data_IF_670185122458
#
_entry.id   IF_670185122458
#
_cell.length_a   1.000
_cell.length_b   1.000
_cell.length_c   1.000
_cell.angle_alpha   90.00
_cell.angle_beta   90.00
_cell.angle_gamma   90.00
#
_symmetry.space_group_name_H-M   'P 1'
#
loop_
_entity.id
_entity.type
_entity.pdbx_description
1 polymer ?
#
# COMPACT_ATOMS: atom_id res chain seq x y z
N UNK A 1 29.99 -31.24 -18.15
CA UNK A 1 30.21 -30.58 -17.01
C UNK A 1 29.74 -28.99 -17.21
N UNK A 2 30.35 -28.87 -18.63
CA UNK A 2 29.91 -27.06 -19.44
C UNK A 2 28.25 -27.05 -19.68
N UNK A 3 27.68 -27.54 -20.15
CA UNK A 3 26.47 -27.86 -20.81
C UNK A 3 25.52 -27.64 -19.51
N UNK A 4 25.52 -28.00 -17.94
CA UNK A 4 24.61 -27.64 -17.06
C UNK A 4 25.21 -26.31 -16.55
N UNK A 5 25.92 -25.87 -17.02
CA UNK A 5 26.56 -24.62 -16.31
C UNK A 5 25.44 -23.52 -17.28
N UNK A 6 25.58 -23.58 -18.73
CA UNK A 6 24.42 -23.35 -19.05
C UNK A 6 23.24 -22.82 -19.28
N UNK A 7 22.81 -24.14 -19.13
CA UNK A 7 21.23 -24.66 -18.31
C UNK A 7 20.98 -23.81 -17.23
N UNK A 8 21.81 -23.77 -16.08
CA UNK A 8 21.69 -22.96 -15.17
C UNK A 8 21.63 -21.29 -15.38
N UNK A 9 22.22 -20.74 -16.01
CA UNK A 9 22.59 -19.36 -16.46
C UNK A 9 21.01 -19.15 -17.07
N UNK A 10 20.47 -19.77 -17.85
CA UNK A 10 19.74 -19.54 -18.68
C UNK A 10 17.94 -19.42 -17.74
N UNK A 11 18.06 -20.76 -16.92
CA UNK A 11 17.22 -20.36 -15.90
C UNK A 11 17.31 -19.26 -14.71
N UNK A 12 18.16 -19.49 -14.53
CA UNK A 12 18.70 -17.98 -13.42
C UNK A 12 17.90 -16.26 -13.97
N UNK A 13 18.47 -16.48 -15.24
CA UNK A 13 18.08 -15.16 -16.42
C UNK A 13 16.26 -15.34 -16.42
N UNK A 14 15.96 -15.73 -16.83
CA UNK A 14 14.56 -16.17 -17.05
C UNK A 14 13.53 -15.48 -15.20
N UNK A 15 14.46 -15.73 -14.19
CA UNK A 15 13.68 -15.72 -12.74
C UNK A 15 13.77 -13.92 -12.93
N UNK A 16 14.43 -13.66 -13.23
CA UNK A 16 15.14 -12.26 -12.80
C UNK A 16 13.75 -11.05 -13.65
N UNK A 17 13.29 -11.03 -14.52
CA UNK A 17 12.44 -10.53 -15.68
C UNK A 17 11.10 -9.97 -14.42
N UNK A 18 11.01 -10.44 -13.79
CA UNK A 18 9.19 -10.32 -13.13
C UNK A 18 9.00 -9.33 -12.17
N UNK A 19 9.62 -8.46 -12.00
CA UNK A 19 9.45 -6.89 -11.46
C UNK A 19 8.43 -6.09 -12.38
N UNK A 20 7.37 -6.65 -12.71
CA UNK A 20 6.15 -5.67 -13.79
C UNK A 20 6.55 -4.20 -12.52
N UNK A 21 6.78 -3.04 -12.97
CA UNK A 21 6.86 -1.86 -12.04
C UNK A 21 4.93 -1.59 -12.58
N UNK A 22 3.95 -2.16 -11.10
CA UNK A 22 2.56 -1.40 -11.33
C UNK A 22 2.56 -0.11 -11.18
N UNK A 23 2.54 0.39 -12.77
CA UNK A 23 1.60 2.31 -12.65
C UNK A 23 0.50 1.95 -12.39
N UNK A 24 0.31 1.78 -11.18
CA UNK A 24 -1.40 2.12 -10.54
C UNK A 24 -2.10 3.89 -10.98
N UNK A 25 -2.61 3.78 -11.47
CA UNK A 25 -3.02 5.18 -12.72
C UNK A 25 -3.66 5.69 -11.20
N UNK A 26 -3.23 6.28 -9.96
CA UNK A 26 -3.52 7.34 -9.20
C UNK A 26 -4.67 8.36 -9.70
N UNK A 27 -5.61 8.05 -10.02
CA UNK A 27 -6.96 9.31 -11.10
C UNK A 27 -8.01 9.34 -9.46
N UNK A 28 -7.78 8.96 -8.21
CA UNK A 28 -9.33 8.81 -7.39
C UNK A 28 -8.18 9.34 -5.87
N UNK A 29 -7.22 9.19 -5.38
CA UNK A 29 -6.44 9.83 -4.18
C UNK A 29 -6.52 11.56 -3.81
N UNK A 30 -8.04 12.32 -3.80
CA UNK A 30 -7.91 13.63 -3.20
C UNK A 30 -7.08 13.18 -1.73
N UNK A 31 -6.18 13.85 -1.87
CA UNK A 31 -4.98 13.91 -0.39
C UNK A 31 -5.42 15.81 -0.02
N UNK A 32 -6.21 16.13 -0.46
CA UNK A 32 -6.75 17.53 -0.29
C UNK A 32 -7.70 17.17 0.77
N UNK A 33 -7.90 17.39 2.04
CA UNK A 33 -9.61 17.28 3.23
C UNK A 33 -9.41 18.58 3.83
N UNK A 34 -10.44 18.82 4.21
CA UNK A 34 -11.30 20.15 4.94
C UNK A 34 -10.49 19.60 6.65
N UNK A 35 -10.47 20.61 7.35
CA UNK A 35 -9.98 20.83 8.89
C UNK A 35 -10.94 20.29 9.91
N UNK A 36 -12.23 19.70 9.24
CA UNK A 36 -12.90 19.39 9.85
C UNK A 36 -12.55 17.99 10.85
N UNK A 37 -12.92 17.97 12.57
CA UNK A 37 -12.76 17.28 13.08
C UNK A 37 -13.45 16.27 13.27
N UNK A 38 -13.84 15.08 12.95
CA UNK A 38 -14.86 14.09 12.96
C UNK A 38 -14.20 12.96 12.68
N UNK A 39 -13.22 12.23 14.30
CA UNK A 39 -12.50 11.41 14.53
C UNK A 39 -12.86 9.79 13.67
N UNK A 40 -11.75 9.40 13.37
CA UNK A 40 -12.37 7.62 13.07
C UNK A 40 -11.40 7.12 12.88
N UNK A 41 -10.91 5.95 14.01
CA UNK A 41 -10.83 4.82 14.30
C UNK A 41 -10.14 3.81 12.98
N UNK A 42 -9.03 3.96 12.46
CA UNK A 42 -8.42 2.66 11.71
C UNK A 42 -7.67 1.89 11.85
N UNK A 43 -7.59 0.36 11.19
CA UNK A 43 -6.62 -0.46 11.43
C UNK A 43 -5.50 -0.64 10.81
N UNK A 44 -4.57 -0.22 10.99
CA UNK A 44 -3.00 -0.74 10.42
C UNK A 44 -2.82 -2.15 9.78
N UNK A 45 -2.05 -2.88 8.46
CA UNK A 45 -1.64 -3.88 8.27
C UNK A 45 -1.12 -4.70 9.49
N UNK A 46 -0.40 -3.90 9.99
CA UNK A 46 0.57 -4.65 11.17
C UNK A 46 -0.39 -4.48 12.34
N UNK A 47 -2.20 -4.80 12.22
CA UNK A 47 -2.71 -4.63 13.30
C UNK A 47 -3.02 -3.78 14.24
N UNK A 48 -2.17 -2.47 13.92
CA UNK A 48 -2.40 -1.33 14.97
C UNK A 48 -3.19 -0.25 14.62
N UNK A 49 -4.35 -0.18 15.92
CA UNK A 49 -4.90 1.43 15.79
C UNK A 49 -4.55 2.66 15.73
N UNK A 50 -5.04 3.08 14.95
CA UNK A 50 -4.76 4.89 14.81
C UNK A 50 -6.39 5.74 14.73
N UNK A 51 -5.99 6.39 15.55
CA UNK A 51 -7.05 7.64 14.86
C UNK A 51 -6.40 8.41 13.97
N UNK A 52 -7.72 9.15 13.11
CA UNK A 52 -7.55 10.13 11.86
C UNK A 52 -8.50 11.38 12.21
N UNK A 53 -8.02 12.25 11.99
CA UNK A 53 -9.05 13.62 12.23
C UNK A 53 -10.27 13.44 11.34
N UNK A 54 -10.30 12.55 10.35
CA UNK A 54 -11.58 12.39 9.63
C UNK A 54 -11.16 11.54 8.32
N UNK A 55 -12.59 10.84 8.19
CA UNK A 55 -12.56 9.87 7.09
C UNK A 55 -11.60 10.34 5.96
N UNK A 56 -11.39 11.57 5.28
CA UNK A 56 -10.82 11.90 4.44
C UNK A 56 -9.34 11.94 4.85
N UNK A 57 -8.84 11.86 5.91
CA UNK A 57 -7.53 11.72 5.91
C UNK A 57 -7.41 10.34 6.46
N UNK A 58 -8.32 9.90 6.74
CA UNK A 58 -7.90 7.73 6.68
C UNK A 58 -8.05 7.54 5.26
N UNK A 59 -8.49 7.80 4.39
CA UNK A 59 -8.60 7.43 2.94
C UNK A 59 -6.71 8.33 2.16
N UNK A 60 -6.40 9.16 2.44
CA UNK A 60 -5.51 10.24 1.88
C UNK A 60 -4.69 9.31 2.83
N UNK A 61 -3.93 8.99 4.08
CA UNK A 61 -3.25 7.96 4.15
C UNK A 61 -3.05 6.62 3.42
N UNK A 62 -4.16 6.11 2.73
CA UNK A 62 -3.64 4.74 2.26
C UNK A 62 -3.58 5.30 0.50
N UNK A 63 -3.22 6.60 0.63
CA UNK A 63 -2.56 6.79 -0.84
C UNK A 63 -1.07 6.87 -1.28
N UNK A 64 -0.84 6.28 -2.24
CA UNK A 64 0.67 6.46 -2.17
C UNK A 64 1.71 4.89 -2.10
N UNK A 65 0.99 4.62 -1.14
CA UNK A 65 1.93 3.76 -0.48
C UNK A 65 0.91 2.08 -0.75
N UNK A 66 1.79 1.07 -1.27
CA UNK A 66 1.17 -0.64 -1.02
C UNK A 66 1.45 -0.95 0.41
N UNK A 67 2.27 -0.58 1.51
CA UNK A 67 2.33 -0.75 2.43
C UNK A 67 1.69 -0.20 3.78
N UNK A 68 0.86 0.88 3.52
CA UNK A 68 -0.12 1.65 4.19
C UNK A 68 -1.19 1.57 3.99
N UNK A 69 -1.87 0.14 4.50
CA UNK A 69 -3.34 -0.11 4.06
C UNK A 69 -4.05 -0.04 5.77
N UNK A 70 -4.93 0.98 5.75
CA UNK A 70 -5.51 1.55 6.85
C UNK A 70 -7.17 0.83 6.75
N UNK A 71 -7.81 0.01 7.38
CA UNK A 71 -9.28 -0.26 7.71
C UNK A 71 -9.76 0.29 8.44
N UNK A 72 -10.93 1.39 8.41
CA UNK A 72 -11.76 1.69 9.05
C UNK A 72 -12.19 0.85 10.22
N UNK A 73 -12.36 1.03 11.25
CA UNK A 73 -12.45 0.04 12.16
C UNK A 73 -13.88 0.53 12.88
N UNK A 74 -13.95 1.87 13.13
CA UNK A 74 -15.44 2.25 13.76
C UNK A 74 -15.35 4.63 13.49
N UNK A 75 -16.03 4.81 13.96
CA UNK A 75 -16.51 6.23 14.22
C UNK A 75 -16.06 6.49 15.52
N UNK A 76 -14.87 7.89 15.79
CA UNK A 76 -14.80 7.92 17.08
C UNK A 76 -13.43 7.72 17.11
N UNK A 77 -12.38 7.95 18.44
CA UNK A 77 -11.09 8.00 18.54
C UNK A 77 -11.05 6.07 18.92
N UNK A 78 -9.38 6.19 18.27
CA UNK A 78 -9.28 4.38 18.87
C UNK A 78 -8.47 4.75 20.17
#
# INVERSE_FOLDING_TARGET
MKVQYLLTFMAVGLSMAHHGRHIKRDSGCSTICTAEFKPVCGQGSDGTPKTFSNLCQLKAANCGESSSSFVLLREGEC
#
